data_IF_274008117503
#
_entry.id   IF_274008117503
#
_cell.length_a   1.000
_cell.length_b   1.000
_cell.length_c   1.000
_cell.angle_alpha   90.00
_cell.angle_beta   90.00
_cell.angle_gamma   90.00
#
_symmetry.space_group_name_H-M   'P 1'
#
loop_
_entity.id
_entity.type
_entity.pdbx_description
1 polymer ?
#
# COMPACT_ATOMS: atom_id res chain seq x y z
N UNK A 1 24.13 -12.37 -9.35
CA UNK A 1 23.22 -11.55 -8.32
C UNK A 1 22.42 -10.74 -8.94
N UNK A 2 21.07 -11.01 -9.15
CA UNK A 2 19.82 -10.72 -9.78
C UNK A 2 19.39 -9.39 -8.76
N UNK A 3 19.66 -7.75 -9.10
CA UNK A 3 19.40 -6.98 -8.74
C UNK A 3 18.01 -6.32 -9.44
N UNK A 4 17.10 -5.55 -9.08
CA UNK A 4 16.27 -5.08 -9.58
C UNK A 4 16.03 -3.10 -9.24
N UNK A 5 15.55 -2.56 -10.57
CA UNK A 5 15.25 -0.80 -9.49
C UNK A 5 14.29 -1.12 -9.56
N UNK A 6 13.50 0.43 -8.54
CA UNK A 6 12.07 1.00 -8.64
C UNK A 6 12.23 2.04 -8.40
N UNK A 7 11.29 2.63 -8.94
CA UNK A 7 10.78 4.09 -8.25
C UNK A 7 9.31 4.15 -7.94
N UNK A 8 9.14 5.09 -7.11
CA UNK A 8 7.45 5.27 -6.24
C UNK A 8 7.20 6.52 -7.72
N UNK A 9 6.09 5.88 -7.97
CA UNK A 9 5.24 7.05 -8.46
C UNK A 9 3.80 7.59 -7.93
N UNK A 10 3.52 8.55 -7.47
CA UNK A 10 2.27 9.13 -7.35
C UNK A 10 1.34 9.66 -8.10
N UNK A 11 1.49 9.23 -9.54
CA UNK A 11 -0.17 9.40 -10.14
C UNK A 11 -0.41 10.95 -10.73
N UNK A 12 0.61 11.57 -10.88
CA UNK A 12 0.63 13.18 -11.05
C UNK A 12 1.10 13.87 -12.66
N UNK A 13 2.83 12.85 -12.75
CA UNK A 13 3.12 13.19 -14.11
C UNK A 13 3.24 11.95 -15.17
N UNK A 14 2.40 11.76 -16.15
CA UNK A 14 2.96 11.44 -17.22
C UNK A 14 4.30 10.93 -18.04
N UNK A 15 4.94 12.73 -18.10
CA UNK A 15 6.04 12.96 -18.63
C UNK A 15 6.88 12.36 -17.76
N UNK A 16 7.36 12.39 -16.94
CA UNK A 16 8.10 11.32 -15.54
C UNK A 16 8.01 10.29 -15.64
N UNK A 17 6.81 9.59 -16.10
CA UNK A 17 7.06 7.88 -16.57
C UNK A 17 7.12 7.45 -17.63
N UNK A 18 7.15 8.07 -18.78
CA UNK A 18 7.49 8.05 -20.16
C UNK A 18 9.27 8.12 -20.26
N UNK A 19 10.01 8.85 -18.75
CA UNK A 19 11.17 8.85 -19.05
C UNK A 19 12.01 8.32 -18.25
N UNK A 20 11.28 7.62 -16.96
CA UNK A 20 11.91 6.95 -16.34
C UNK A 20 11.57 5.13 -16.94
N UNK A 21 10.92 5.13 -17.27
CA UNK A 21 10.18 3.61 -17.47
C UNK A 21 11.33 2.51 -18.63
N UNK A 22 11.94 3.23 -19.22
CA UNK A 22 13.18 2.85 -19.45
C UNK A 22 14.76 2.22 -18.81
N UNK A 23 14.34 2.80 -17.49
CA UNK A 23 15.96 2.11 -16.53
C UNK A 23 15.39 1.89 -15.09
N UNK A 24 13.79 1.59 -15.11
CA UNK A 24 13.46 0.86 -13.53
C UNK A 24 13.05 -0.68 -14.34
N UNK A 25 12.95 -1.51 -13.46
CA UNK A 25 12.22 -3.14 -13.56
C UNK A 25 10.73 -2.79 -12.99
N UNK A 26 10.19 -1.69 -11.71
CA UNK A 26 9.29 -1.71 -10.96
C UNK A 26 8.68 -0.10 -11.15
N UNK A 27 7.62 0.02 -11.04
CA UNK A 27 7.12 1.48 -10.31
C UNK A 27 6.10 0.39 -9.09
N UNK A 28 6.30 1.36 -8.17
CA UNK A 28 5.22 1.37 -6.98
C UNK A 28 5.15 2.45 -6.73
N UNK A 29 3.46 1.72 -6.54
CA UNK A 29 2.34 3.00 -6.12
C UNK A 29 1.81 2.75 -4.77
N UNK A 30 1.64 4.31 -4.63
CA UNK A 30 0.82 4.47 -3.09
C UNK A 30 -0.51 3.98 -3.38
N UNK A 31 -1.63 3.52 -2.91
CA UNK A 31 -3.02 3.46 -3.26
C UNK A 31 -3.74 4.73 -2.57
N UNK A 32 -3.29 5.38 -1.62
CA UNK A 32 -3.23 7.04 -0.65
C UNK A 32 -2.97 7.99 -1.45
N UNK A 33 -1.93 7.86 -2.51
CA UNK A 33 -1.12 8.99 -3.40
C UNK A 33 -2.19 9.38 -4.40
N UNK A 34 -2.64 8.13 -5.08
CA UNK A 34 -3.29 8.19 -5.98
C UNK A 34 -4.95 8.50 -5.70
N UNK A 35 -5.58 8.61 -4.75
CA UNK A 35 -6.28 8.18 -4.50
C UNK A 35 -7.15 10.06 -4.55
N UNK A 36 -8.30 10.26 -4.73
CA UNK A 36 -8.46 11.39 -4.69
C UNK A 36 -9.97 11.19 -3.74
N UNK A 37 -10.59 12.20 -3.33
CA UNK A 37 -12.25 12.63 -2.85
C UNK A 37 -13.08 12.97 -3.76
N UNK A 38 -14.11 12.04 -4.09
CA UNK A 38 -14.95 12.77 -4.36
C UNK A 38 -16.49 12.45 -4.17
N UNK A 39 -17.46 13.46 -4.13
CA UNK A 39 -18.92 12.62 -3.37
C UNK A 39 -18.86 12.50 -2.37
N UNK A 40 -18.03 12.76 -1.20
CA UNK A 40 -17.57 12.32 0.14
C UNK A 40 -16.72 10.47 -0.09
N UNK A 41 -16.88 10.13 -1.15
CA UNK A 41 -15.85 8.71 -0.88
C UNK A 41 -14.22 9.28 -1.72
N UNK A 42 -13.73 8.23 -0.69
CA UNK A 42 -12.06 7.73 -1.07
C UNK A 42 -12.45 7.10 -2.34
N UNK A 43 -12.01 7.51 -3.59
CA UNK A 43 -11.19 6.81 -4.45
C UNK A 43 -10.12 7.12 -5.38
N UNK A 44 -9.63 5.93 -6.00
CA UNK A 44 -8.62 6.05 -6.96
C UNK A 44 -8.94 6.94 -8.03
N UNK A 45 -8.08 8.21 -8.59
CA UNK A 45 -7.76 9.07 -9.61
C UNK A 45 -8.30 8.75 -11.02
N UNK A 46 -8.89 8.76 -11.94
CA UNK A 46 -9.44 8.08 -12.71
C UNK A 46 -7.87 8.40 -13.88
N UNK A 47 -7.37 9.60 -14.21
CA UNK A 47 -6.25 9.89 -14.74
C UNK A 47 -4.72 9.08 -14.37
N UNK A 48 -4.69 9.36 -13.05
CA UNK A 48 -3.61 8.33 -12.26
C UNK A 48 -4.00 6.36 -12.61
N UNK A 49 -5.00 6.09 -12.43
CA UNK A 49 -5.34 5.11 -13.28
C UNK A 49 -5.25 4.76 -14.64
N UNK A 50 -5.30 5.52 -15.54
CA UNK A 50 -5.28 5.64 -16.60
C UNK A 50 -3.62 4.91 -17.18
N UNK A 51 -2.68 6.30 -16.02
CA UNK A 51 -1.75 5.84 -16.35
C UNK A 51 -0.93 4.80 -15.57
N UNK A 52 -1.60 3.98 -14.94
CA UNK A 52 -0.74 2.40 -14.00
C UNK A 52 -1.54 1.59 -15.52
N UNK A 53 -2.91 1.81 -15.90
CA UNK A 53 -2.64 0.94 -16.47
C UNK A 53 -2.07 0.53 -18.29
N UNK A 54 -1.43 1.63 -18.31
CA UNK A 54 -0.86 2.27 -19.42
C UNK A 54 0.58 1.12 -19.00
N UNK A 55 0.87 1.53 -17.76
CA UNK A 55 2.17 1.22 -17.38
C UNK A 55 2.71 -0.64 -17.66
N UNK A 56 1.34 -0.82 -17.19
CA UNK A 56 1.25 -2.47 -16.95
C UNK A 56 1.16 -3.15 -18.32
N UNK A 57 0.42 -2.40 -19.43
CA UNK A 57 0.09 -2.75 -21.18
C UNK A 57 1.16 -2.81 -21.60
N UNK A 58 1.94 -1.53 -21.70
CA UNK A 58 2.32 -1.15 -22.82
C UNK A 58 4.41 -1.03 -22.55
N UNK A 59 4.73 -1.29 -21.24
CA UNK A 59 5.99 -0.96 -20.97
C UNK A 59 6.83 -1.77 -20.29
N UNK A 60 5.84 -3.39 -19.97
CA UNK A 60 6.73 -4.16 -19.07
C UNK A 60 7.04 -4.46 -17.94
N UNK A 61 7.35 -2.96 -17.54
CA UNK A 61 7.14 -2.60 -15.98
C UNK A 61 6.36 -3.43 -14.85
N UNK A 62 7.04 -4.06 -13.72
CA UNK A 62 5.73 -4.41 -12.95
C UNK A 62 4.97 -3.26 -12.14
N UNK A 63 3.70 -3.06 -11.57
CA UNK A 63 3.68 -2.55 -10.81
C UNK A 63 3.66 -2.98 -9.32
N UNK A 64 3.62 -2.00 -8.47
CA UNK A 64 3.97 -2.63 -7.07
C UNK A 64 2.81 -1.93 -6.06
N UNK A 65 2.28 -2.45 -5.32
CA UNK A 65 1.53 -1.89 -4.26
C UNK A 65 2.05 -2.02 -3.26
N UNK A 66 2.62 -0.49 -2.68
CA UNK A 66 2.68 -0.11 -1.25
C UNK A 66 2.03 0.60 -0.39
N UNK A 67 1.34 0.23 0.72
CA UNK A 67 0.46 1.28 1.66
C UNK A 67 0.79 1.58 2.70
N UNK A 68 0.12 2.82 3.24
CA UNK A 68 0.32 3.78 4.38
C UNK A 68 -1.32 3.53 4.99
N UNK A 69 -1.86 3.84 4.12
CA UNK A 69 -3.39 3.91 5.10
C UNK A 69 -4.16 2.64 5.72
N UNK A 70 -3.77 1.31 5.34
CA UNK A 70 -4.10 0.38 5.80
C UNK A 70 -4.38 0.18 7.19
N UNK A 71 -2.96 0.67 7.99
CA UNK A 71 -3.63 0.91 9.52
C UNK A 71 -3.05 -0.76 10.21
N UNK A 72 -2.55 -1.69 9.65
CA UNK A 72 -3.26 -2.87 9.46
C UNK A 72 -2.75 -3.19 11.52
N UNK A 73 -2.24 -3.02 12.41
CA UNK A 73 -2.19 -2.62 13.63
C UNK A 73 -2.82 -2.12 14.48
N UNK A 74 -4.01 -1.48 13.73
CA UNK A 74 -4.81 -0.41 14.86
C UNK A 74 -5.77 -1.19 15.16
N UNK A 75 -6.06 -1.00 16.38
CA UNK A 75 -7.78 -1.33 17.35
C UNK A 75 -8.68 -1.44 16.27
N UNK A 76 -8.98 -0.52 15.62
CA UNK A 76 -10.27 -0.04 14.92
C UNK A 76 -10.72 -1.43 13.52
N UNK A 77 -9.58 -2.34 13.38
CA UNK A 77 -9.59 -3.03 12.15
C UNK A 77 -8.92 -2.39 10.89
N UNK A 78 -9.23 -2.59 9.95
CA UNK A 78 -8.82 -1.96 8.81
C UNK A 78 -9.57 -0.50 8.39
N UNK A 79 -8.56 0.09 7.89
CA UNK A 79 -9.30 1.49 6.82
C UNK A 79 -10.05 1.26 5.94
N UNK A 80 -11.25 1.16 6.33
CA UNK A 80 -12.84 0.68 5.36
C UNK A 80 -11.84 1.16 3.80
N UNK A 81 -11.91 2.67 3.72
CA UNK A 81 -11.65 3.50 2.64
C UNK A 81 -10.42 2.83 1.80
N UNK A 82 -9.30 2.58 2.72
CA UNK A 82 -8.15 1.85 1.91
C UNK A 82 -9.08 0.66 1.27
N UNK A 83 -9.31 -0.42 1.87
CA UNK A 83 -9.67 -1.04 1.07
C UNK A 83 -10.50 -1.27 -0.37
N UNK A 84 -10.95 -0.09 -0.22
CA UNK A 84 -11.96 0.62 -1.42
C UNK A 84 -10.70 0.77 -2.45
N UNK A 85 -9.67 1.44 -2.39
CA UNK A 85 -8.96 1.89 -2.85
C UNK A 85 -8.35 0.79 -3.39
N UNK A 86 -7.95 -0.39 -2.42
CA UNK A 86 -7.24 -1.56 -3.40
C UNK A 86 -8.51 -2.74 -3.46
N UNK A 87 -9.78 -2.65 -4.00
CA UNK A 87 -10.16 -3.45 -4.25
C UNK A 87 -10.61 -2.46 -5.62
N UNK A 88 -10.44 -1.24 -5.90
CA UNK A 88 -10.82 -0.43 -7.29
C UNK A 88 -9.56 -0.94 -7.97
N UNK A 89 -7.94 -0.78 -7.03
CA UNK A 89 -6.70 -1.19 -8.17
C UNK A 89 -6.76 -2.15 -8.44
N UNK A 90 -6.97 -3.56 -7.59
CA UNK A 90 -6.55 -5.04 -8.08
C UNK A 90 -7.48 -5.52 -8.95
N UNK A 91 -8.80 -5.07 -9.20
CA UNK A 91 -9.71 -4.66 -9.80
C UNK A 91 -9.29 -4.48 -11.35
N UNK A 92 -8.71 -3.59 -11.57
CA UNK A 92 -8.25 -2.38 -12.60
C UNK A 92 -7.07 -3.05 -13.18
N UNK A 93 -5.76 -3.64 -12.31
CA UNK A 93 -4.57 -3.93 -12.76
C UNK A 93 -4.80 -5.16 -12.46
N UNK A 94 -3.83 -5.94 -13.52
CA UNK A 94 -4.14 -7.77 -13.77
C UNK A 94 -2.73 -7.97 -12.99
N UNK A 95 -1.71 -7.42 -13.22
CA UNK A 95 -0.24 -8.11 -13.50
C UNK A 95 0.27 -7.31 -12.24
N UNK A 96 -0.33 -6.76 -10.84
CA UNK A 96 0.53 -6.46 -9.56
C UNK A 96 1.21 -7.50 -9.26
N UNK A 97 2.12 -7.04 -8.77
CA UNK A 97 3.32 -8.35 -7.90
C UNK A 97 3.35 -8.62 -7.10
N UNK A 98 3.00 -7.41 -6.10
CA UNK A 98 2.52 -7.83 -4.45
C UNK A 98 2.25 -6.57 -4.12
N UNK A 99 1.08 -6.53 -2.87
CA UNK A 99 1.17 -5.72 -1.95
C UNK A 99 2.24 -5.20 -1.05
N UNK A 100 2.50 -3.97 -0.12
CA UNK A 100 3.34 -4.22 0.65
C UNK A 100 2.60 -3.28 1.59
N UNK A 101 2.72 -3.29 2.93
CA UNK A 101 2.10 -2.36 4.07
C UNK A 101 3.15 -2.35 5.58
N UNK A 102 2.92 -1.23 5.99
CA UNK A 102 3.98 -1.17 7.34
C UNK A 102 3.07 -2.39 8.13
N UNK A 103 3.96 -2.66 9.47
CA UNK A 103 3.83 -3.51 10.32
C UNK A 103 3.67 -2.57 11.50
N UNK A 104 2.82 -1.82 11.87
CA UNK A 104 2.32 -0.40 11.86
C UNK A 104 0.66 -0.15 12.03
N UNK A 105 0.86 1.33 12.87
CA UNK A 105 -0.83 1.83 12.59
C UNK A 105 -0.51 3.28 12.27
N UNK A 106 -1.60 3.88 11.92
CA UNK A 106 -1.70 5.16 11.55
C UNK A 106 -3.12 6.10 11.87
N UNK A 107 -3.47 5.17 12.31
CA UNK A 107 -5.04 5.43 12.70
C UNK A 107 -5.60 4.80 14.64
N UNK A 108 -6.10 5.41 15.31
CA UNK A 108 -6.82 4.99 15.82
C UNK A 108 -8.06 6.00 16.46
N UNK A 109 -9.18 5.12 17.47
CA UNK A 109 -10.42 5.60 17.07
C UNK A 109 -11.04 6.89 16.11
N UNK A 110 -10.73 6.46 14.98
CA UNK A 110 -11.46 7.38 13.98
C UNK A 110 -10.31 8.40 13.46
N UNK A 111 -9.20 8.69 14.33
CA UNK A 111 -8.49 9.52 13.94
C UNK A 111 -7.16 9.17 13.52
N UNK A 112 -6.31 10.18 12.23
CA UNK A 112 -5.12 9.99 11.94
C UNK A 112 -4.11 10.84 12.33
N UNK A 113 -2.86 9.71 13.29
CA UNK A 113 -1.49 10.11 14.08
C UNK A 113 -1.19 11.23 13.22
N UNK A 114 -1.25 11.51 12.16
CA UNK A 114 -0.04 11.86 11.22
C UNK A 114 1.45 11.31 11.29
N UNK A 115 1.51 10.10 11.92
CA UNK A 115 2.93 9.35 12.14
C UNK A 115 2.55 7.95 12.12
N UNK A 116 3.16 7.02 12.33
CA UNK A 116 3.15 5.86 11.88
C UNK A 116 3.65 5.31 13.68
N UNK A 117 2.94 4.56 14.34
CA UNK A 117 3.41 3.85 15.61
C UNK A 117 3.38 2.31 15.26
N UNK A 118 4.93 2.04 16.27
CA UNK A 118 5.13 0.27 16.21
C UNK A 118 3.82 -0.20 17.18
N UNK A 119 3.71 -1.65 16.40
CA UNK A 119 2.84 -2.28 17.46
C UNK A 119 3.54 -2.52 19.01
N UNK A 120 2.78 -3.06 19.67
CA UNK A 120 3.37 -3.22 21.23
C UNK A 120 4.02 -4.77 20.56
N UNK A 121 4.92 -5.40 21.01
CA UNK A 121 5.75 -6.28 21.16
C UNK A 121 5.02 -7.50 21.88
N UNK A 122 3.83 -8.03 22.01
CA UNK A 122 2.83 -9.32 22.40
C UNK A 122 2.22 -10.35 21.58
N UNK A 123 2.25 -11.23 22.09
CA UNK A 123 1.64 -12.47 21.57
C UNK A 123 -0.35 -11.87 21.06
N UNK A 124 -0.88 -11.27 21.72
CA UNK A 124 -2.29 -10.34 21.10
C UNK A 124 -1.86 -9.67 19.76
N UNK A 125 -0.63 -9.03 19.68
CA UNK A 125 -0.49 -7.88 18.69
C UNK A 125 0.04 -8.95 17.47
N UNK A 126 0.96 -10.27 17.75
CA UNK A 126 1.07 -11.13 16.25
C UNK A 126 -0.24 -11.81 16.20
N UNK A 127 -1.05 -12.41 17.23
CA UNK A 127 -2.38 -13.29 16.59
C UNK A 127 -3.41 -12.19 15.57
N UNK A 128 -3.27 -11.20 16.03
CA UNK A 128 -3.95 -10.10 15.45
C UNK A 128 -3.52 -9.90 14.36
N UNK A 129 -2.38 -9.25 13.93
CA UNK A 129 -1.73 -8.97 12.86
C UNK A 129 -1.85 -10.59 11.45
N UNK A 130 -1.55 -11.75 12.18
CA UNK A 130 -1.87 -12.87 11.18
C UNK A 130 -3.20 -13.22 11.02
N UNK A 131 -4.06 -12.66 11.87
CA UNK A 131 -5.29 -12.89 11.20
C UNK A 131 -6.04 -11.88 10.10
N UNK A 132 -5.17 -10.78 9.88
CA UNK A 132 -5.56 -9.94 9.61
C UNK A 132 -4.76 -9.83 7.89
N UNK A 133 -3.13 -10.54 8.01
CA UNK A 133 -2.76 -10.74 6.53
C UNK A 133 -3.14 -12.08 5.87
N UNK A 134 -3.76 -12.88 6.55
CA UNK A 134 -4.57 -13.88 6.24
C UNK A 134 -5.81 -13.39 5.32
N UNK A 135 -6.62 -12.54 6.10
CA UNK A 135 -7.35 -11.60 5.61
C UNK A 135 -7.63 -11.28 3.91
N UNK A 136 -6.41 -10.53 4.23
CA UNK A 136 -6.04 -9.19 3.31
C UNK A 136 -5.31 -10.39 1.64
N UNK A 137 -4.96 -11.67 2.13
CA UNK A 137 -4.23 -12.33 1.16
C UNK A 137 -5.07 -13.67 0.46
N UNK A 138 -5.99 -13.62 1.48
CA UNK A 138 -7.25 -14.87 1.12
C UNK A 138 -8.02 -13.76 0.41
N UNK A 139 -8.39 -12.19 0.10
CA UNK A 139 -9.51 -11.42 -0.17
C UNK A 139 -8.51 -11.22 -2.03
N UNK A 140 -7.35 -10.84 -1.56
CA UNK A 140 -6.87 -10.09 -2.80
C UNK A 140 -5.73 -10.99 -3.40
N UNK A 141 -6.16 -12.16 -3.04
CA UNK A 141 -4.86 -13.35 -3.82
C UNK A 141 -3.62 -12.95 -4.12
N UNK A 142 -2.99 -11.78 -3.95
CA UNK A 142 -1.82 -11.12 -4.23
C UNK A 142 -0.29 -12.13 -3.18
N UNK A 143 0.28 -11.39 -3.43
CA UNK A 143 1.54 -11.79 -2.02
C UNK A 143 1.71 -10.48 -1.05
N UNK A 144 0.91 -10.56 -0.27
CA UNK A 144 1.13 -9.54 0.92
C UNK A 144 2.76 -9.49 1.65
N UNK A 145 3.58 -8.57 1.87
CA UNK A 145 4.90 -8.25 2.53
C UNK A 145 4.24 -7.16 3.48
N UNK A 146 5.32 -7.48 4.70
CA UNK A 146 5.36 -6.91 5.87
C UNK A 146 6.50 -6.61 6.23
N UNK A 147 6.28 -4.92 6.00
CA UNK A 147 7.77 -3.68 6.54
C UNK A 147 7.72 -3.56 7.61
N UNK A 148 9.17 -3.75 8.42
CA UNK A 148 9.18 -3.38 9.35
C UNK A 148 9.78 -1.95 9.75
N UNK A 149 8.75 -1.21 10.93
CA UNK A 149 9.27 0.07 11.10
C UNK A 149 10.03 0.23 12.19
N UNK A 150 10.55 1.44 12.37
CA UNK A 150 11.42 2.17 13.24
C UNK A 150 10.33 2.24 14.67
N UNK A 151 11.21 1.80 15.45
CA UNK A 151 10.71 2.13 16.94
C UNK A 151 10.92 3.35 17.31
N UNK A 152 10.09 4.28 17.71
CA UNK A 152 10.77 5.73 17.94
C UNK A 152 10.52 5.98 19.61
N UNK A 153 10.19 5.12 20.09
CA UNK A 153 10.08 4.67 21.58
C UNK A 153 10.91 3.91 22.31
N UNK A 154 11.71 4.07 23.54
CA UNK A 154 12.61 2.59 24.13
C UNK A 154 11.35 1.61 24.64
N UNK A 155 12.18 0.68 23.92
CA UNK A 155 11.38 -0.87 24.34
C UNK A 155 10.91 -0.85 26.08
N UNK A 156 9.60 -0.63 25.81
CA UNK A 156 8.57 -0.99 27.36
C UNK A 156 8.42 -2.21 27.18
N UNK A 157 9.50 -3.05 27.99
CA UNK A 157 9.09 -4.56 28.34
C UNK A 157 8.72 -3.99 29.73
N UNK A 158 7.48 -4.83 29.86
CA UNK A 158 6.29 -4.31 30.83
C UNK A 158 6.72 -6.32 30.80
#
# INVERSE_FOLDING_TARGET
>A
MHYSIGTTYEGKNRDYLEQIIPYVDHIEVSPDSVAIQKNGRTCINPLSLEQLRWVEKETGVQVLLHGVGLSIGSYDGYSTDYLHLLDELTTALKTVRWHSEHLAYTKVDGENLGTMLALPRTDEAVDMVCRRVETIQQKYKLPFLLENVISMLPSSTC
#
